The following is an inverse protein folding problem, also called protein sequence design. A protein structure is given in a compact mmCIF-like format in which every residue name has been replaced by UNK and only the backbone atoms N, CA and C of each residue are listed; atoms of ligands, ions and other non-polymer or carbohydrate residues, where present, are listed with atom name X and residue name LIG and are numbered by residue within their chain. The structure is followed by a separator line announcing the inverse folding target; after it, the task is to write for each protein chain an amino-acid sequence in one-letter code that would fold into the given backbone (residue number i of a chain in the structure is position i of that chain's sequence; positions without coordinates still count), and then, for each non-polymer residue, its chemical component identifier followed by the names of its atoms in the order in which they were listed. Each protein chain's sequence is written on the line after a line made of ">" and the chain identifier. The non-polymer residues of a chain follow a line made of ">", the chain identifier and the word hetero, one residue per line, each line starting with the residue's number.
data_IF_907578199018
#
_entry.id   IF_907578199018
#
_cell.length_a   1.000
_cell.length_b   1.000
_cell.length_c   1.000
_cell.angle_alpha   90.00
_cell.angle_beta   90.00
_cell.angle_gamma   90.00
#
_symmetry.space_group_name_H-M   'P 1'
#
loop_
_entity.id
_entity.type
_entity.pdbx_description
1 polymer ?
#
# COMPACT_ATOMS: atom_id res chain seq x y z
N UNK A 1 -5.73 -4.73 -20.85
CA UNK A 1 -4.74 -4.51 -19.73
C UNK A 1 -5.12 -3.87 -18.53
N UNK A 2 -5.62 -2.62 -18.89
CA UNK A 2 -5.44 -1.56 -17.97
C UNK A 2 -7.13 -1.03 -17.41
N UNK A 3 -7.43 -1.74 -17.31
CA UNK A 3 -8.89 -2.05 -17.66
C UNK A 3 -9.67 -3.12 -16.82
N UNK A 4 -10.25 -2.53 -15.46
CA UNK A 4 -10.84 -3.27 -14.29
C UNK A 4 -12.13 -3.16 -14.29
N UNK A 5 -13.24 -4.07 -13.71
CA UNK A 5 -14.48 -3.54 -13.41
C UNK A 5 -14.39 -3.94 -12.40
N UNK A 6 -15.10 -2.58 -11.41
CA UNK A 6 -15.09 -2.10 -10.25
C UNK A 6 -16.32 -2.61 -9.85
N UNK A 7 -16.50 -2.05 -8.04
CA UNK A 7 -17.57 -2.57 -7.18
C UNK A 7 -19.15 -2.71 -8.24
N UNK A 8 -19.12 -1.98 -8.39
CA UNK A 8 -20.43 -1.41 -8.95
C UNK A 8 -20.75 -1.97 -10.69
N UNK A 9 -19.86 -2.58 -11.64
CA UNK A 9 -19.85 -3.17 -12.89
C UNK A 9 -19.11 -2.49 -13.80
N UNK A 10 -18.73 -1.05 -13.29
CA UNK A 10 -17.75 0.02 -14.12
C UNK A 10 -16.75 0.01 -14.60
N UNK A 11 -15.80 -0.12 -15.82
CA UNK A 11 -14.58 -0.14 -16.26
C UNK A 11 -14.42 1.16 -15.53
N UNK A 12 -12.89 0.75 -14.84
CA UNK A 12 -12.23 2.19 -14.32
C UNK A 12 -10.88 1.52 -14.98
N UNK A 13 -10.11 2.55 -15.12
CA UNK A 13 -8.33 2.14 -15.41
C UNK A 13 -7.56 2.23 -14.62
N UNK A 14 -6.41 1.12 -14.42
CA UNK A 14 -5.17 1.05 -13.53
C UNK A 14 -4.46 1.84 -13.73
N UNK A 15 -4.27 3.00 -14.68
CA UNK A 15 -2.96 3.21 -15.41
C UNK A 15 -2.74 4.34 -13.60
N UNK A 16 -3.27 4.98 -13.15
CA UNK A 16 -3.20 5.65 -11.71
C UNK A 16 -2.03 4.59 -10.53
N UNK A 17 -2.06 3.76 -10.56
CA UNK A 17 -1.47 3.38 -9.89
C UNK A 17 -0.07 3.31 -9.88
N UNK A 18 0.42 2.66 -11.26
CA UNK A 18 2.22 3.13 -11.70
C UNK A 18 2.20 5.10 -11.42
N UNK A 19 1.21 5.82 -12.44
CA UNK A 19 1.48 7.15 -12.07
C UNK A 19 1.88 8.02 -10.76
N UNK A 20 0.94 7.02 -9.98
CA UNK A 20 0.98 7.46 -8.58
C UNK A 20 2.59 7.25 -7.75
N UNK A 21 2.63 5.87 -8.31
CA UNK A 21 4.62 5.60 -7.89
C UNK A 21 5.26 5.93 -8.22
N UNK A 22 5.27 6.47 -9.38
CA UNK A 22 6.07 7.84 -10.40
C UNK A 22 6.13 8.77 -9.67
N UNK A 23 5.01 9.68 -9.38
CA UNK A 23 5.10 10.51 -8.70
C UNK A 23 5.38 10.83 -7.27
N UNK A 24 5.33 9.82 -5.96
CA UNK A 24 5.86 9.28 -4.90
C UNK A 24 7.01 9.09 -4.70
N UNK A 25 7.82 8.00 -5.87
CA UNK A 25 9.32 8.16 -5.83
C UNK A 25 10.09 9.50 -6.59
N UNK A 26 9.62 10.32 -7.53
CA UNK A 26 9.96 11.58 -8.41
C UNK A 26 10.07 12.79 -6.53
N UNK A 27 9.05 12.44 -6.36
CA UNK A 27 9.02 13.64 -5.21
C UNK A 27 9.61 13.42 -3.94
N UNK A 28 9.82 11.97 -3.42
CA UNK A 28 10.99 11.26 -2.23
C UNK A 28 12.08 12.13 -2.54
N UNK A 29 12.95 12.18 -4.04
CA UNK A 29 13.94 12.07 -4.03
C UNK A 29 14.49 13.58 -4.11
N UNK A 30 13.00 14.53 -4.29
CA UNK A 30 13.50 15.92 -4.46
C UNK A 30 13.35 16.76 -3.19
N UNK A 31 12.24 15.92 -2.25
CA UNK A 31 11.80 16.75 -0.77
C UNK A 31 13.16 16.97 -0.06
N UNK A 32 13.25 18.17 0.25
CA UNK A 32 14.11 19.00 1.16
C UNK A 32 13.93 17.74 2.57
N UNK A 33 15.41 17.35 2.58
CA UNK A 33 15.52 17.13 4.80
C UNK A 33 15.97 15.90 4.51
N UNK A 34 15.36 14.47 3.79
CA UNK A 34 15.98 13.43 3.61
C UNK A 34 17.65 13.11 3.16
N UNK A 35 18.26 12.59 3.70
CA UNK A 35 19.87 11.76 3.66
C UNK A 35 19.63 10.85 1.17
N UNK A 36 20.31 10.84 1.53
CA UNK A 36 20.51 9.96 0.04
C UNK A 36 20.35 8.36 0.45
N UNK A 37 20.15 7.59 1.39
CA UNK A 37 20.43 6.42 1.83
C UNK A 37 18.40 6.45 2.28
N UNK A 38 18.22 7.03 2.83
CA UNK A 38 16.36 7.40 3.50
C UNK A 38 15.63 7.17 2.14
N UNK A 39 16.25 8.31 0.88
CA UNK A 39 15.76 8.19 -0.22
C UNK A 39 16.18 7.18 -0.75
N UNK A 40 16.87 6.44 -1.04
CA UNK A 40 17.11 5.49 -1.78
C UNK A 40 16.18 3.97 -1.23
N UNK A 41 16.17 4.07 0.38
CA UNK A 41 15.03 2.94 0.73
C UNK A 41 13.73 3.25 0.44
N UNK A 42 13.31 4.46 0.50
CA UNK A 42 12.07 4.86 0.08
C UNK A 42 11.45 4.75 -1.22
N UNK A 43 12.22 5.00 -2.55
CA UNK A 43 12.25 4.73 -3.69
C UNK A 43 12.12 3.64 -4.07
N UNK A 44 13.07 3.10 -3.47
CA UNK A 44 13.33 1.29 -3.55
C UNK A 44 11.82 0.56 -3.09
N UNK A 45 11.45 0.96 -1.76
CA UNK A 45 10.40 0.47 -1.17
C UNK A 45 9.11 0.46 -1.98
N UNK A 46 9.04 1.95 -2.68
CA UNK A 46 7.66 1.92 -2.99
C UNK A 46 7.57 1.47 -4.85
N UNK A 47 8.91 1.48 -5.23
CA UNK A 47 8.89 0.98 -7.14
C UNK A 47 8.85 -0.22 -6.88
N UNK A 48 9.67 -0.25 -5.95
CA UNK A 48 9.92 -2.11 -5.83
C UNK A 48 8.15 -2.93 -5.69
N UNK A 49 7.69 -2.31 -4.63
CA UNK A 49 6.07 -2.49 -3.97
C UNK A 49 5.35 -2.57 -5.75
N UNK A 50 5.15 -1.04 -6.25
CA UNK A 50 4.70 -1.09 -7.58
C UNK A 50 5.12 -2.01 -8.97
N UNK A 51 6.01 -2.46 -8.56
CA UNK A 51 6.83 -3.39 -10.06
C UNK A 51 6.00 -4.51 -9.42
N UNK A 52 5.96 -5.08 -8.46
CA UNK A 52 5.42 -6.43 -7.75
C UNK A 52 3.60 -6.01 -8.08
N UNK A 53 3.12 -4.70 -7.98
CA UNK A 53 1.76 -4.91 -7.92
C UNK A 53 1.54 -4.97 -9.50
N UNK A 54 2.11 -4.08 -10.37
CA UNK A 54 1.84 -3.66 -11.66
C UNK A 54 2.10 -5.36 -12.63
N UNK A 55 2.82 -6.18 -12.18
CA UNK A 55 3.17 -7.64 -12.63
C UNK A 55 1.75 -7.82 -12.18
N UNK A 56 0.86 -7.85 -10.79
CA UNK A 56 -0.17 -9.07 -10.32
C UNK A 56 -1.27 -8.17 -10.85
N UNK A 57 -1.84 -6.81 -11.24
CA UNK A 57 -2.77 -5.92 -11.96
C UNK A 57 -2.70 -6.79 -13.26
N UNK A 58 -1.55 -6.74 -14.18
CA UNK A 58 -1.69 -7.05 -15.69
C UNK A 58 -1.74 -8.86 -15.97
N UNK A 59 -1.15 -9.51 -14.83
CA UNK A 59 -1.20 -10.93 -15.16
C UNK A 59 -2.01 -12.03 -14.07
N UNK A 60 -2.69 -10.91 -13.50
CA UNK A 60 -3.53 -12.00 -11.99
C UNK A 60 -4.51 -12.51 -12.63
N UNK A 61 -5.26 -13.33 -12.10
CA UNK A 61 -6.55 -14.30 -12.82
C UNK A 61 -7.22 -14.60 -11.12
N UNK A 62 -8.44 -14.14 -10.96
CA UNK A 62 -9.23 -14.26 -10.34
C UNK A 62 -9.38 -15.50 -9.32
N UNK A 63 -8.67 -16.28 -9.89
CA UNK A 63 -9.06 -17.99 -9.09
C UNK A 63 -8.33 -18.13 -7.96
N UNK A 64 -7.75 -17.70 -7.27
CA UNK A 64 -6.96 -17.72 -5.73
C UNK A 64 -7.26 -16.14 -5.46
N UNK A 65 -7.59 -15.94 -4.24
CA UNK A 65 -7.47 -15.00 -3.27
C UNK A 65 -7.28 -15.23 -1.66
N UNK A 66 -6.52 -14.63 -0.71
CA UNK A 66 -6.43 -14.77 0.55
C UNK A 66 -5.30 -15.60 0.78
N UNK A 67 -4.52 -15.54 1.78
CA UNK A 67 -3.42 -16.44 2.33
C UNK A 67 -3.68 -17.93 2.14
N UNK A 68 -5.29 -18.60 2.14
CA UNK A 68 -5.30 -20.17 2.07
C UNK A 68 -5.93 -20.21 0.59
N UNK A 69 -6.00 -19.67 -0.08
CA UNK A 69 -6.03 -19.22 -1.86
C UNK A 69 -4.61 -19.81 -2.37
N UNK A 70 -3.87 -19.13 -1.66
CA UNK A 70 -2.51 -19.04 -2.06
C UNK A 70 -2.09 -20.12 -2.01
N UNK A 71 -1.74 -20.96 -0.16
CA UNK A 71 -1.10 -21.75 0.01
C UNK A 71 -1.81 -22.86 -0.18
N UNK A 72 -3.16 -23.11 -0.57
CA UNK A 72 -3.38 -24.23 -1.64
C UNK A 72 -3.26 -24.68 -2.96
N UNK A 73 -3.30 -23.29 -3.59
CA UNK A 73 -2.45 -23.60 -4.55
C UNK A 73 -1.17 -24.08 -4.50
N UNK A 74 -0.19 -23.92 -3.63
CA UNK A 74 0.99 -23.60 -3.47
C UNK A 74 1.17 -25.24 -3.57
N UNK A 75 -0.06 -25.86 -2.29
CA UNK A 75 0.04 -27.50 -1.78
C UNK A 75 -0.04 -28.39 -3.55
N UNK A 76 -0.84 -27.62 -4.58
CA UNK A 76 -0.85 -28.46 -5.76
C UNK A 76 0.05 -28.32 -6.48
N UNK A 77 1.44 -27.64 -6.19
CA UNK A 77 2.58 -27.09 -7.04
C UNK A 77 2.46 -26.13 -8.24
N UNK A 78 1.63 -24.68 -7.94
CA UNK A 78 1.31 -23.87 -8.63
C UNK A 78 1.58 -22.73 -7.97
N UNK A 79 2.46 -21.88 -8.65
CA UNK A 79 2.99 -20.42 -8.23
C UNK A 79 1.85 -19.53 -8.87
N UNK A 80 1.21 -18.89 -7.97
CA UNK A 80 0.35 -17.69 -8.31
C UNK A 80 0.67 -15.81 -8.26
N UNK A 81 0.59 -15.31 -9.16
CA UNK A 81 1.05 -13.87 -9.56
C UNK A 81 1.20 -13.40 -7.94
N UNK A 82 -0.26 -13.76 -7.26
CA UNK A 82 -0.07 -13.37 -5.47
C UNK A 82 1.05 -13.69 -5.00
N UNK A 83 1.49 -14.86 -5.70
CA UNK A 83 2.50 -15.17 -4.04
C UNK A 83 3.79 -14.64 -5.09
N UNK A 84 3.99 -14.44 -6.78
CA UNK A 84 5.26 -13.88 -6.52
C UNK A 84 5.27 -11.84 -6.00
N UNK A 85 4.19 -11.39 -6.07
CA UNK A 85 4.18 -10.19 -5.44
C UNK A 85 4.06 -10.35 -4.04
N UNK A 86 3.70 -10.99 -3.10
CA UNK A 86 4.19 -10.92 -1.87
C UNK A 86 5.62 -11.53 -1.49
N UNK A 87 6.46 -12.09 -2.13
CA UNK A 87 7.76 -12.54 -2.07
C UNK A 87 8.59 -10.98 -2.54
N UNK A 88 8.02 -10.74 -4.04
CA UNK A 88 8.66 -9.28 -4.20
C UNK A 88 8.34 -8.54 -3.31
N UNK A 89 7.46 -7.90 -2.77
CA UNK A 89 7.20 -6.82 -2.06
C UNK A 89 7.65 -7.01 -0.43
N UNK A 90 7.91 -8.30 0.11
CA UNK A 90 8.85 -8.38 1.46
C UNK A 90 10.30 -8.42 0.81
N UNK A 91 10.93 -9.19 -0.11
CA UNK A 91 12.14 -9.08 -0.28
C UNK A 91 12.77 -7.24 -1.14
N UNK A 92 11.55 -6.54 -1.05
CA UNK A 92 11.99 -5.03 -1.71
C UNK A 92 11.87 -4.34 -0.53
N UNK A 93 11.05 -4.63 0.88
CA UNK A 93 10.97 -3.87 1.69
C UNK A 93 12.18 -4.48 2.73
N UNK A 94 12.44 -5.49 2.77
CA UNK A 94 13.82 -6.20 3.69
C UNK A 94 14.98 -5.03 3.05
N UNK A 95 15.00 -4.76 1.11
CA UNK A 95 16.04 -4.91 1.27
C UNK A 95 16.31 -2.88 1.37
N UNK A 96 15.08 -2.63 1.09
CA UNK A 96 14.79 -0.93 1.87
C UNK A 96 15.41 -0.79 2.93
N UNK A 97 14.37 -2.02 4.09
CA UNK A 97 14.91 -1.79 5.70
C UNK A 97 16.95 -1.73 6.10
N UNK A 98 17.35 -2.31 5.07
CA UNK A 98 18.42 -3.03 5.28
C UNK A 98 19.47 -1.57 5.11
N UNK A 99 19.08 -0.78 3.76
CA UNK A 99 19.34 0.43 4.18
C UNK A 99 19.56 1.48 4.70
N UNK A 100 18.43 1.34 5.83
CA UNK A 100 18.14 2.30 6.99
C UNK A 100 18.97 1.25 8.28
N UNK A 101 19.05 0.44 8.19
CA UNK A 101 19.28 -0.38 9.67
C UNK A 101 20.69 -1.02 9.38
N UNK A 102 21.35 -1.20 10.14
CA UNK A 102 22.48 -2.09 10.64
C UNK A 102 22.12 -3.63 11.52
N UNK A 103 21.39 -3.10 12.77
CA UNK A 103 20.57 -4.57 13.24
C UNK A 103 20.30 -5.29 12.21
N UNK A 104 20.43 -6.55 12.08
CA UNK A 104 19.40 -7.46 11.31
C UNK A 104 17.82 -7.41 12.03
N UNK A 105 17.88 -7.30 14.00
CA UNK A 105 16.66 -7.53 13.98
C UNK A 105 15.60 -6.53 13.78
N UNK A 106 16.08 -5.40 13.39
CA UNK A 106 15.53 -3.86 13.09
C UNK A 106 15.15 -3.76 11.75
N UNK A 107 16.10 -4.99 10.91
CA UNK A 107 15.79 -4.70 9.64
C UNK A 107 14.48 -5.65 9.25
N UNK A 108 14.47 -6.78 10.30
CA UNK A 108 13.21 -7.66 9.98
C UNK A 108 11.92 -6.93 10.53
N UNK A 109 11.89 -6.23 11.61
CA UNK A 109 10.92 -5.70 11.94
C UNK A 109 10.39 -4.27 10.70
N UNK A 110 11.48 -3.46 10.68
CA UNK A 110 11.24 -2.56 9.45
C UNK A 110 10.93 -3.55 8.24
N UNK A 111 11.71 -4.46 7.70
CA UNK A 111 10.99 -5.11 6.17
C UNK A 111 9.80 -5.59 6.41
N UNK A 112 9.29 -6.08 7.63
CA UNK A 112 7.63 -6.55 7.74
C UNK A 112 6.79 -5.18 8.13
N UNK A 113 7.09 -4.32 8.44
CA UNK A 113 6.57 -2.81 8.91
C UNK A 113 6.05 -2.40 7.36
N UNK A 114 6.90 -2.43 6.48
CA UNK A 114 7.22 -2.03 4.67
C UNK A 114 5.84 -3.12 4.38
N UNK A 115 6.84 -4.16 4.39
CA UNK A 115 5.75 -5.40 3.20
C UNK A 115 4.33 -5.90 3.52
N UNK A 116 4.01 -5.34 5.24
CA UNK A 116 2.47 -5.65 5.60
C UNK A 116 1.68 -4.15 5.76
N UNK A 117 2.74 -3.24 5.31
CA UNK A 117 1.14 -1.84 5.49
C UNK A 117 1.38 -1.56 3.76
N UNK A 118 2.27 -2.43 2.64
CA UNK A 118 2.07 -2.24 1.52
C UNK A 118 0.61 -3.21 1.34
N UNK A 119 0.30 -4.34 1.62
CA UNK A 119 -0.35 -5.30 1.75
C UNK A 119 -1.53 -5.14 2.02
N UNK A 120 -1.79 -3.44 3.49
CA UNK A 120 -2.66 -3.57 4.55
C UNK A 120 -3.52 -2.78 3.35
N UNK A 121 -2.63 -1.81 2.74
CA UNK A 121 -3.59 -0.68 1.82
C UNK A 121 -4.17 -1.50 0.50
N UNK A 122 -3.63 -2.57 -0.15
CA UNK A 122 -4.02 -3.18 -1.12
C UNK A 122 -5.33 -3.98 -0.42
N UNK A 123 -5.66 -4.27 0.33
CA UNK A 123 -7.04 -4.86 1.06
C UNK A 123 -7.85 -3.48 1.18
N UNK A 124 -7.64 -2.59 1.32
CA UNK A 124 -8.30 -1.33 1.19
C UNK A 124 -8.62 -0.83 -0.10
N UNK A 125 -7.74 -1.25 -1.68
CA UNK A 125 -8.26 -0.98 -2.74
C UNK A 125 -9.45 -1.90 -3.39
N UNK A 126 -10.70 -2.10 -2.72
CA UNK A 126 -11.49 -2.32 -3.16
C UNK A 126 -12.40 -1.69 -3.87
N UNK A 127 -12.16 -0.58 -3.58
CA UNK A 127 -13.32 0.72 -3.98
C UNK A 127 -12.39 1.88 -4.67
N UNK A 128 -12.66 2.45 -5.35
CA UNK A 128 -12.06 3.73 -5.79
C UNK A 128 -12.28 4.76 -4.90
N UNK A 129 -11.20 5.18 -4.64
CA UNK A 129 -10.51 6.39 -3.63
C UNK A 129 -10.13 5.80 -2.69
N UNK A 130 -10.88 4.45 -1.89
CA UNK A 130 -10.78 4.06 -0.47
C UNK A 130 -9.24 4.06 0.27
N UNK A 131 -8.53 3.25 -0.65
CA UNK A 131 -7.22 2.99 -0.17
C UNK A 131 -6.01 4.35 -0.34
N UNK A 132 -6.45 5.48 -1.42
CA UNK A 132 -5.85 7.15 -0.64
C UNK A 132 -6.43 7.95 0.24
N UNK A 133 -7.62 7.58 0.63
CA UNK A 133 -8.02 8.19 2.29
C UNK A 133 -7.84 7.49 2.94
N UNK A 134 -7.27 6.17 3.00
CA UNK A 134 -6.93 5.57 3.79
C UNK A 134 -5.44 5.82 4.61
N UNK A 135 -4.78 5.92 3.55
CA UNK A 135 -3.07 6.31 3.27
C UNK A 135 -3.44 8.28 4.20
N UNK A 136 -3.96 8.78 3.28
CA UNK A 136 -4.24 10.61 3.90
C UNK A 136 -5.16 10.36 5.61
N UNK A 137 -5.60 9.57 6.50
CA UNK A 137 -5.82 9.51 7.66
C UNK A 137 -4.72 8.71 8.14
N UNK A 138 -3.76 7.61 7.59
CA UNK A 138 -2.69 7.10 8.09
C UNK A 138 -1.70 8.06 8.40
N UNK A 139 -1.74 8.90 7.36
CA UNK A 139 -0.30 9.71 7.53
C UNK A 139 -0.66 11.18 8.45
N UNK A 140 -1.78 11.43 8.31
CA UNK A 140 -2.02 12.88 9.15
C UNK A 140 -2.03 13.20 10.32
N UNK A 141 -1.33 12.40 11.64
CA UNK A 141 -1.16 12.33 12.71
C UNK A 141 0.53 12.54 12.63
N UNK A 142 0.90 11.73 11.88
CA UNK A 142 2.29 11.91 11.55
C UNK A 142 3.06 13.07 10.68
N UNK A 143 2.18 13.46 9.94
CA UNK A 143 2.79 15.16 9.80
C UNK A 143 3.45 16.65 10.75
N UNK A 144 2.83 16.11 12.09
CA UNK A 144 3.57 16.76 13.39
C UNK A 144 4.72 16.43 13.31
N UNK A 145 5.47 15.02 13.06
CA UNK A 145 6.62 14.38 13.34
C UNK A 145 7.63 14.31 12.41
N UNK A 146 9.15 13.99 12.69
CA UNK A 146 9.89 13.45 11.79
C UNK A 146 9.80 13.55 10.30
N UNK A 147 8.73 12.73 10.36
CA UNK A 147 8.58 11.61 9.41
C UNK A 147 7.65 12.72 8.18
N UNK A 148 7.23 13.88 8.39
CA UNK A 148 6.44 14.39 7.56
C UNK A 148 7.39 14.63 6.20
N UNK A 149 8.59 15.07 5.59
CA UNK A 149 9.02 15.24 4.44
C UNK A 149 9.20 14.02 3.42
N UNK A 150 8.94 13.01 4.25
CA UNK A 150 8.49 11.54 3.39
C UNK A 150 7.03 11.38 3.27
N UNK A 151 6.58 11.62 4.04
CA UNK A 151 4.58 11.78 4.25
C UNK A 151 3.88 12.80 2.99
N UNK A 152 4.83 13.74 3.17
CA UNK A 152 4.60 14.87 1.87
C UNK A 152 4.07 14.20 0.16
N UNK A 153 5.20 13.76 0.14
CA UNK A 153 4.63 12.92 -1.29
C UNK A 153 3.58 11.80 -1.07
N UNK A 154 3.38 11.10 -0.16
CA UNK A 154 2.58 10.34 0.20
C UNK A 154 0.81 10.93 -0.04
N UNK A 155 1.29 11.59 0.75
CA UNK A 155 -0.13 12.94 1.11
C UNK A 155 -0.59 14.07 -0.19
N UNK A 156 0.69 14.61 -0.73
CA UNK A 156 0.11 14.96 -2.45
C UNK A 156 0.38 14.28 -3.50
N UNK A 157 0.61 12.94 -3.55
CA UNK A 157 -0.04 12.03 -4.88
C UNK A 157 -0.89 11.54 -4.56
N UNK A 158 -1.53 11.36 -3.56
CA UNK A 158 -2.76 10.85 -3.18
C UNK A 158 -4.37 12.09 -3.14
N UNK A 159 -4.29 12.88 -2.64
CA UNK A 159 -4.63 14.26 -3.06
C UNK A 159 -4.61 14.53 -4.20
N UNK A 160 -3.87 14.28 -5.20
CA UNK A 160 -3.89 14.80 -6.88
C UNK A 160 -4.70 14.02 -7.22
N UNK A 161 -4.70 12.62 -7.18
CA UNK A 161 -5.14 11.47 -7.78
C UNK A 161 -6.78 11.60 -7.33
N UNK A 162 -6.80 11.67 -6.22
CA UNK A 162 -8.42 11.18 -5.54
C UNK A 162 -9.77 11.95 -6.19
N UNK A 163 -9.79 13.11 -6.89
CA UNK A 163 -10.28 12.97 -7.89
C UNK A 163 -10.71 12.46 -8.40
N UNK A 164 -10.02 11.81 -9.67
CA UNK A 164 -10.61 11.08 -10.70
C UNK A 164 -10.71 9.80 -10.29
N UNK A 165 -10.26 9.05 -8.97
CA UNK A 165 -10.69 8.21 -8.61
C UNK A 165 -12.02 8.51 -7.46
N UNK A 166 -12.03 9.07 -7.76
CA UNK A 166 -13.90 9.18 -6.50
C UNK A 166 -14.90 9.64 -7.65
N UNK A 167 -14.72 9.90 -8.70
CA UNK A 167 -15.40 10.19 -10.10
C UNK A 167 -15.04 8.71 -10.53
N UNK A 168 -14.69 7.15 -10.05
CA UNK A 168 -14.59 6.22 -10.41
C UNK A 168 -14.69 6.04 -12.43
N UNK A 169 -13.46 7.08 -12.39
CA UNK A 169 -12.67 6.99 -13.69
C UNK A 169 -11.86 6.04 -13.39
N UNK A 170 -10.83 5.72 -12.57
CA UNK A 170 -9.72 5.33 -12.47
C UNK A 170 -9.86 4.39 -10.50
N UNK A 171 -8.81 3.64 -10.94
CA UNK A 171 -8.88 3.04 -9.80
C UNK A 171 -7.11 2.71 -9.51
N UNK A 172 -6.71 2.98 -8.17
CA UNK A 172 -4.99 2.62 -8.16
C UNK A 172 -4.47 1.44 -8.15
N UNK A 173 -5.33 -0.06 -8.26
CA UNK A 173 -4.90 -1.23 -8.33
C UNK A 173 -3.49 -1.43 -7.24
N UNK A 174 -3.58 -2.50 -7.61
CA UNK A 174 -2.07 -3.29 -6.98
C UNK A 174 -0.99 -2.45 -6.49
N UNK A 175 -0.59 -1.66 -7.91
CA UNK A 175 0.78 -1.19 -8.24
C UNK A 175 0.30 -0.08 -7.41
N UNK A 176 -0.56 0.69 -7.65
CA UNK A 176 -0.76 2.13 -6.87
C UNK A 176 -0.87 1.67 -5.10
N UNK A 177 -1.97 1.11 -4.42
CA UNK A 177 -2.16 0.73 -3.51
C UNK A 177 -0.52 -0.23 -2.38
N UNK A 178 -0.12 -1.00 -3.38
CA UNK A 178 1.17 -1.40 -2.80
C UNK A 178 2.17 -0.30 -2.55
N UNK A 179 2.39 0.83 -3.23
CA UNK A 179 3.41 1.69 -3.29
C UNK A 179 3.01 2.95 -1.71
N UNK A 180 1.45 3.09 -2.14
CA UNK A 180 1.74 3.96 -1.16
C UNK A 180 1.73 3.21 0.47
N UNK A 181 1.04 1.85 0.65
CA UNK A 181 1.35 1.38 1.61
C UNK A 181 2.52 0.99 1.80
N UNK A 182 3.69 1.09 1.17
CA UNK A 182 5.27 0.50 1.21
C UNK A 182 5.88 2.51 1.47
N UNK A 183 5.47 3.08 0.99
CA UNK A 183 6.05 4.42 1.42
C UNK A 183 5.44 4.88 2.89
N UNK A 184 4.43 4.61 3.21
CA UNK A 184 3.98 4.78 4.65
C UNK A 184 5.00 3.85 5.82
N UNK A 185 5.36 2.68 5.68
CA UNK A 185 5.82 1.65 5.69
C UNK A 185 7.49 2.27 6.19
N UNK A 186 7.78 2.79 4.68
CA UNK A 186 9.19 3.14 4.86
C UNK A 186 9.19 4.51 5.27
N UNK A 187 8.36 5.40 5.59
CA UNK A 187 8.64 6.39 6.39
C UNK A 187 9.12 6.19 7.97
N UNK A 188 7.83 5.34 8.48
CA UNK A 188 8.18 4.77 9.94
C UNK A 188 8.96 4.09 10.03
N UNK A 189 9.51 3.33 9.10
CA UNK A 189 10.99 2.81 9.26
C UNK A 189 11.99 3.73 9.54
N UNK A 190 11.69 4.83 8.62
CA UNK A 190 13.26 5.77 8.80
C UNK A 190 13.01 6.50 10.03
N UNK A 191 11.89 7.03 10.29
CA UNK A 191 11.79 8.19 11.25
C UNK A 191 11.11 8.15 12.88
N UNK A 192 10.58 7.27 12.72
CA UNK A 192 9.76 6.48 13.65
C UNK A 192 9.56 5.93 14.71
N UNK A 193 10.53 5.89 16.16
CA UNK A 193 11.30 4.98 17.19
C UNK A 193 10.70 3.77 16.97
N UNK A 194 11.25 2.51 17.43
CA UNK A 194 11.27 1.42 17.32
C UNK A 194 10.09 1.14 18.12
N UNK A 195 9.54 1.50 19.40
CA UNK A 195 8.05 1.09 20.33
C UNK A 195 7.27 0.95 18.82
N UNK A 196 7.43 2.37 18.66
CA UNK A 196 6.13 3.26 17.23
C UNK A 196 5.76 2.40 16.17
N UNK A 197 7.49 1.80 16.04
CA UNK A 197 7.16 0.87 14.76
C UNK A 197 6.75 -0.72 14.88
N UNK A 198 7.04 -1.23 16.15
CA UNK A 198 6.43 -2.45 16.78
C UNK A 198 4.89 -2.32 16.81
N UNK A 199 4.57 -1.23 17.63
CA UNK A 199 3.17 -1.20 17.45
C UNK A 199 2.52 -0.40 16.21
N UNK A 200 2.85 -0.14 14.83
CA UNK A 200 2.45 -0.26 14.20
C UNK A 200 2.38 -1.71 12.96
N UNK A 201 3.43 -2.36 13.26
CA UNK A 201 3.56 -3.61 12.64
C UNK A 201 2.42 -4.23 13.24
N UNK A 202 2.43 -4.24 14.59
CA UNK A 202 1.18 -5.18 15.59
C UNK A 202 -0.13 -5.01 14.65
N UNK A 203 -0.13 -3.61 14.39
CA UNK A 203 -1.43 -3.40 14.48
C UNK A 203 -1.89 -3.54 12.82
N UNK A 204 -0.78 -3.31 12.05
CA UNK A 204 -0.75 -3.48 10.18
C UNK A 204 -1.34 -5.44 10.48
N UNK A 205 -0.52 -5.91 11.32
CA UNK A 205 -0.51 -7.56 11.28
C UNK A 205 -2.22 -8.09 11.85
N UNK A 206 -2.69 -7.54 12.87
CA UNK A 206 -3.41 -7.95 13.50
C UNK A 206 -5.22 -7.33 12.29
N UNK A 207 -4.56 -6.50 11.48
CA UNK A 207 -5.58 -6.15 10.79
C UNK A 207 -5.80 -6.82 9.34
N UNK A 208 -4.47 -7.44 8.80
CA UNK A 208 -4.12 -8.21 7.79
C UNK A 208 -5.03 -9.67 8.37
N UNK A 209 -4.40 -10.32 9.71
CA UNK A 209 -5.26 -11.16 9.99
C UNK A 209 -6.63 -11.46 10.01
N UNK A 210 -7.19 -10.41 10.63
CA UNK A 210 -8.84 -10.07 11.07
C UNK A 210 -9.50 -9.79 9.12
N UNK A 211 -8.32 -9.36 8.09
CA UNK A 211 -9.44 -9.28 6.68
C UNK A 211 -9.75 -11.01 6.32
N UNK A 212 -8.75 -11.84 6.91
CA UNK A 212 -9.44 -13.37 6.08
C UNK A 212 -10.58 -13.95 6.61
N UNK A 213 -11.01 -13.28 7.80
CA UNK A 213 -12.35 -13.60 8.62
C UNK A 213 -13.30 -13.01 8.24
N UNK A 214 -13.11 -11.29 8.11
CA UNK A 214 -14.03 -10.50 7.70
C UNK A 214 -13.75 -9.33 6.64
N UNK A 215 -14.13 -9.33 5.85
CA UNK A 215 -13.82 -8.40 5.04
C UNK A 215 -14.19 -6.68 5.16
N UNK A 216 -13.29 -5.98 5.31
CA UNK A 216 -13.01 -4.55 5.88
C UNK A 216 -14.02 -3.63 4.86
N UNK A 217 -14.73 -3.99 3.80
CA UNK A 217 -15.57 -3.79 3.12
C UNK A 217 -16.89 -3.95 3.78
N UNK A 218 -17.10 -5.05 3.93
CA UNK A 218 -18.45 -5.64 4.98
C UNK A 218 -18.81 -4.83 6.61
N UNK A 219 -17.61 -4.39 6.84
CA UNK A 219 -17.57 -4.07 8.28
C UNK A 219 -17.46 -2.60 8.18
N UNK A 220 -16.90 -1.93 7.11
CA UNK A 220 -17.19 -0.39 6.89
C UNK A 220 -18.93 -0.43 6.28
N UNK A 221 -19.17 -0.97 5.61
CA UNK A 221 -20.79 -0.72 4.80
C UNK A 221 -21.35 -1.06 6.58
N UNK A 222 -21.17 -1.67 7.69
CA UNK A 222 -21.95 -1.66 8.54
C UNK A 222 -22.11 -1.21 9.85
N UNK A 223 -21.14 0.19 9.46
CA UNK A 223 -20.14 1.07 10.41
C UNK A 223 -21.03 2.57 9.99
N UNK A 224 -21.99 3.15 10.22
CA UNK A 224 -22.44 4.49 9.69
C UNK A 224 -21.68 5.65 9.37
N UNK A 225 -20.53 5.80 10.35
CA UNK A 225 -19.53 6.97 10.18
C UNK A 225 -18.89 6.37 9.07
N UNK A 226 -18.45 5.07 9.24
CA UNK A 226 -17.04 4.60 8.67
C UNK A 226 -17.86 4.45 7.21
N UNK A 227 -19.01 3.84 6.95
CA UNK A 227 -19.86 4.06 5.28
C UNK A 227 -19.88 5.62 5.09
N UNK A 228 -20.15 6.56 6.06
CA UNK A 228 -20.54 7.76 5.50
C UNK A 228 -18.57 8.68 4.64
N UNK A 229 -18.20 8.28 5.37
CA UNK A 229 -16.26 8.59 5.38
C UNK A 229 -16.33 8.03 4.02
N UNK A 230 -16.48 6.52 3.94
CA UNK A 230 -15.97 5.88 2.68
C UNK A 230 -16.51 6.30 1.36
N UNK A 231 -17.85 6.57 1.60
CA UNK A 231 -18.72 6.82 0.42
C UNK A 231 -18.29 8.42 0.04
N UNK A 232 -17.68 9.28 1.02
CA UNK A 232 -17.40 10.74 0.85
C UNK A 232 -17.36 11.24 -0.43
N UNK A 233 -17.44 12.00 -1.05
CA UNK A 233 -16.71 12.33 -2.20
C UNK A 233 -17.36 11.87 -4.10
N UNK A 234 -17.91 10.20 -3.76
CA UNK A 234 -18.21 9.18 -5.02
C UNK A 234 -19.64 9.75 -5.04
N UNK A 235 -19.59 9.80 -6.29
CA UNK A 235 -21.14 10.09 -6.99
C UNK A 235 -22.11 8.89 -6.70
N UNK A 236 -23.20 9.40 -6.12
CA UNK A 236 -23.81 7.97 -5.71
C UNK A 236 -24.51 7.50 -7.36
#
# INVERSE_FOLDING_TARGET
>A
MWLRTNFRGRRVTLRQGPALACGVCAAVLLVPGPGPRVRAASVLAAAGAAAFGVYDDLAGSSRARGLRGHLGALAGGRITTGMVKMAGIGATGVAAARLLRRSPLDTVLDGALIAASANLLNLFDLRPGRAAKVALFAAAPALASPAAPLLGPVVGASAALLPDELAERSMLGDAGANALGAALGAAAAARAPRPVRAALLAGVAALTLASERVSFSRVIDRVPALRRLDRWGRHE
#
